data_IF_006607374785
#
_entry.id   IF_006607374785
#
_cell.length_a   1.000
_cell.length_b   1.000
_cell.length_c   1.000
_cell.angle_alpha   90.00
_cell.angle_beta   90.00
_cell.angle_gamma   90.00
#
_symmetry.space_group_name_H-M   'P 1'
#
loop_
_entity.id
_entity.type
_entity.pdbx_description
1 polymer ?
#
# COMPACT_ATOMS: atom_id res chain seq x y z
N UNK A 1 57.33 -67.45 -12.82
CA UNK A 1 56.22 -67.50 -12.50
C UNK A 1 55.45 -66.17 -11.90
N UNK A 2 55.02 -64.99 -12.04
CA UNK A 2 55.08 -63.98 -11.31
C UNK A 2 53.55 -63.55 -11.56
N UNK A 3 52.67 -63.73 -11.04
CA UNK A 3 51.49 -63.19 -11.22
C UNK A 3 51.17 -61.95 -10.82
N UNK A 4 51.10 -60.81 -11.12
CA UNK A 4 50.59 -59.62 -10.91
C UNK A 4 48.90 -59.19 -10.92
N UNK A 5 48.43 -58.85 -10.14
CA UNK A 5 47.27 -58.27 -10.13
C UNK A 5 46.59 -57.05 -9.52
N UNK A 6 46.26 -56.44 -10.85
CA UNK A 6 46.02 -55.03 -10.19
C UNK A 6 44.95 -54.45 -9.41
N UNK A 7 45.06 -53.68 -8.58
CA UNK A 7 43.91 -53.34 -7.74
C UNK A 7 43.56 -51.58 -8.41
N UNK A 8 42.26 -51.81 -8.61
CA UNK A 8 41.87 -50.38 -9.44
C UNK A 8 41.27 -50.03 -8.07
N UNK A 9 41.38 -48.18 -8.03
CA UNK A 9 40.94 -47.82 -6.72
C UNK A 9 40.00 -47.19 -7.28
N UNK A 10 38.72 -47.30 -7.00
CA UNK A 10 37.76 -46.18 -8.10
C UNK A 10 37.84 -44.92 -7.02
N UNK A 11 38.29 -43.69 -6.90
CA UNK A 11 37.80 -42.53 -6.53
C UNK A 11 36.31 -42.71 -6.78
N UNK A 12 35.41 -42.73 -5.53
CA UNK A 12 34.20 -41.89 -6.04
C UNK A 12 34.58 -40.25 -5.37
N UNK A 13 34.13 -39.54 -6.07
CA UNK A 13 34.07 -37.81 -6.04
C UNK A 13 32.84 -37.78 -5.73
N UNK A 14 32.12 -37.55 -4.27
CA UNK A 14 31.30 -36.49 -3.80
C UNK A 14 31.13 -35.28 -4.27
N UNK A 15 30.09 -35.43 -5.19
CA UNK A 15 29.37 -33.94 -5.42
C UNK A 15 28.77 -33.08 -4.57
N UNK A 16 29.05 -32.16 -3.69
CA UNK A 16 28.60 -31.23 -2.94
C UNK A 16 27.59 -30.88 -3.57
N UNK A 17 26.26 -31.23 -3.40
CA UNK A 17 24.94 -30.02 -4.10
C UNK A 17 25.02 -29.03 -3.65
N UNK A 18 25.77 -27.50 -3.81
CA UNK A 18 25.56 -26.46 -2.98
C UNK A 18 24.02 -25.98 -3.21
N UNK A 19 23.10 -26.40 -2.08
CA UNK A 19 21.69 -25.51 -2.00
C UNK A 19 21.47 -24.42 -2.60
N UNK A 20 21.43 -24.03 -3.41
CA UNK A 20 21.44 -22.51 -3.96
C UNK A 20 20.07 -21.85 -3.33
N UNK A 21 20.38 -21.36 -1.71
CA UNK A 21 19.11 -21.10 -1.21
C UNK A 21 18.32 -19.54 -1.61
N UNK A 22 17.30 -19.85 -2.13
CA UNK A 22 16.86 -18.68 -2.57
C UNK A 22 16.84 -17.40 -1.90
N UNK A 23 17.17 -16.62 -2.25
CA UNK A 23 16.98 -14.93 -1.49
C UNK A 23 15.22 -14.75 -1.04
N UNK A 24 15.55 -14.89 0.40
CA UNK A 24 14.12 -14.39 1.05
C UNK A 24 13.25 -13.31 0.47
N UNK A 25 12.48 -13.44 0.45
CA UNK A 25 11.63 -12.04 -0.36
C UNK A 25 11.95 -10.40 0.25
N UNK A 26 12.30 -10.12 0.04
CA UNK A 26 12.23 -8.56 0.24
C UNK A 26 11.66 -8.10 1.41
N UNK A 27 11.36 -7.74 2.37
CA UNK A 27 10.17 -7.58 3.77
C UNK A 27 9.59 -6.22 3.37
N UNK A 28 8.71 -5.95 3.04
CA UNK A 28 7.68 -4.19 2.97
C UNK A 28 7.90 -3.85 4.20
N UNK A 29 8.85 -2.54 3.77
CA UNK A 29 8.53 -1.25 4.55
C UNK A 29 7.18 -1.21 5.05
N UNK A 30 6.48 -1.16 5.06
CA UNK A 30 4.65 -0.90 4.86
C UNK A 30 4.05 -2.18 5.65
N UNK A 31 3.34 -2.34 6.53
CA UNK A 31 2.27 -3.13 6.51
C UNK A 31 1.37 -2.91 6.27
N UNK A 32 1.08 -3.68 4.67
CA UNK A 32 0.09 -3.74 4.11
C UNK A 32 -1.33 -4.67 4.42
N UNK A 33 -2.16 -4.10 4.70
CA UNK A 33 -3.53 -4.81 4.77
C UNK A 33 -4.88 -4.88 3.99
N UNK A 34 -5.50 -6.02 3.52
CA UNK A 34 -6.56 -5.71 2.98
C UNK A 34 -7.94 -4.96 3.46
N UNK A 35 -8.21 -3.96 2.47
CA UNK A 35 -9.32 -3.11 3.71
C UNK A 35 -10.57 -3.92 4.00
N UNK A 36 -10.59 -4.09 5.58
CA UNK A 36 -11.52 -5.03 5.94
C UNK A 36 -12.74 -3.82 6.64
N UNK A 37 -13.95 -4.10 6.41
CA UNK A 37 -14.95 -3.00 6.51
C UNK A 37 -16.03 -3.09 7.75
N UNK A 38 -15.78 -4.77 7.74
CA UNK A 38 -16.20 -5.04 9.13
C UNK A 38 -15.24 -4.91 10.68
N UNK A 39 -13.91 -5.05 10.54
CA UNK A 39 -12.83 -4.57 11.53
C UNK A 39 -13.61 -2.90 11.55
N UNK A 40 -13.54 -2.58 13.24
CA UNK A 40 -13.45 -1.62 14.31
C UNK A 40 -12.55 -1.50 15.08
N UNK A 41 -10.61 -0.82 14.02
CA UNK A 41 -9.90 -0.49 14.91
C UNK A 41 -10.15 0.02 16.27
N UNK A 42 -9.13 -0.08 17.29
CA UNK A 42 -9.04 0.29 18.72
C UNK A 42 -8.79 1.58 18.51
N UNK A 43 -9.68 2.56 19.38
CA UNK A 43 -9.51 4.35 19.56
C UNK A 43 -10.49 4.93 18.26
N UNK A 44 -10.90 4.20 16.89
CA UNK A 44 -11.46 4.82 16.13
C UNK A 44 -12.82 5.13 16.27
N UNK A 45 -13.42 4.57 17.50
CA UNK A 45 -15.25 4.66 17.32
C UNK A 45 -15.31 6.14 17.78
N UNK A 46 -14.49 6.47 19.26
CA UNK A 46 -14.62 7.66 18.95
C UNK A 46 -14.31 9.32 18.36
N UNK A 47 -13.22 8.52 17.55
CA UNK A 47 -12.93 9.60 16.80
C UNK A 47 -13.86 9.65 15.54
N UNK A 48 -14.17 8.79 14.86
CA UNK A 48 -15.22 8.79 14.00
C UNK A 48 -16.67 9.36 13.79
N UNK A 49 -17.09 9.47 15.34
CA UNK A 49 -18.62 9.84 15.95
C UNK A 49 -18.26 11.48 15.88
N UNK A 50 -16.98 11.95 16.20
CA UNK A 50 -17.11 13.27 15.75
C UNK A 50 -16.36 14.09 14.56
N UNK A 51 -15.54 13.02 13.79
CA UNK A 51 -16.01 13.09 12.35
C UNK A 51 -17.12 12.76 11.33
N UNK A 52 -17.75 12.40 11.71
CA UNK A 52 -19.02 11.76 11.39
C UNK A 52 -20.44 11.82 12.25
N UNK A 53 -20.41 12.95 12.88
CA UNK A 53 -21.80 13.26 13.97
C UNK A 53 -23.18 12.44 13.85
N UNK A 54 -23.45 12.11 12.12
CA UNK A 54 -24.62 11.04 12.30
C UNK A 54 -24.06 9.96 12.04
N UNK A 55 -23.06 9.63 12.73
CA UNK A 55 -22.63 8.03 12.34
C UNK A 55 -23.42 6.90 13.67
N UNK A 56 -24.08 5.98 13.15
CA UNK A 56 -24.58 4.85 13.85
C UNK A 56 -23.24 3.71 13.95
N UNK A 57 -23.03 3.56 14.92
CA UNK A 57 -21.68 2.94 15.70
C UNK A 57 -20.51 2.99 14.94
N UNK A 58 -20.08 2.68 14.08
CA UNK A 58 -18.91 2.96 13.29
C UNK A 58 -19.20 2.99 11.63
N UNK A 59 -20.15 3.29 11.61
CA UNK A 59 -20.42 3.28 10.21
C UNK A 59 -21.46 4.65 9.98
N UNK A 60 -21.15 5.85 9.04
CA UNK A 60 -22.03 6.47 8.59
C UNK A 60 -21.99 6.54 6.98
N UNK A 61 -23.40 7.11 6.63
CA UNK A 61 -23.62 7.31 5.55
C UNK A 61 -23.54 9.03 5.09
N UNK A 62 -22.96 9.60 4.03
CA UNK A 62 -22.89 10.88 3.59
C UNK A 62 -23.20 10.67 2.13
N UNK A 63 -23.87 11.75 1.61
CA UNK A 63 -23.82 12.58 0.04
C UNK A 63 -23.01 13.08 -0.29
N UNK A 64 -22.63 12.81 -1.40
CA UNK A 64 -21.35 13.52 -1.64
C UNK A 64 -21.70 13.61 -3.64
N UNK A 65 -21.53 15.23 -3.84
CA UNK A 65 -22.69 15.18 -5.20
C UNK A 65 -23.68 14.61 -5.51
N UNK A 66 -23.28 13.74 -6.00
CA UNK A 66 -25.37 12.71 -6.33
C UNK A 66 -24.95 10.92 -6.10
N UNK A 67 -24.00 10.85 -5.35
CA UNK A 67 -23.53 9.68 -4.86
C UNK A 67 -24.04 9.35 -3.62
N UNK A 68 -24.29 8.48 -2.54
CA UNK A 68 -24.35 8.19 -1.66
C UNK A 68 -23.35 7.18 -1.14
N UNK A 69 -22.51 7.18 -0.02
CA UNK A 69 -21.33 6.51 0.59
C UNK A 69 -21.11 6.41 1.93
N UNK A 70 -21.43 5.09 2.32
CA UNK A 70 -21.21 4.36 3.36
C UNK A 70 -20.28 4.01 3.90
N UNK A 71 -19.38 5.41 5.40
CA UNK A 71 -18.15 5.02 5.53
C UNK A 71 -17.62 4.58 6.61
N UNK A 72 -16.50 3.70 6.89
CA UNK A 72 -16.45 2.66 8.29
C UNK A 72 -15.03 3.23 8.33
N UNK A 73 -14.46 2.88 9.56
CA UNK A 73 -12.83 4.08 10.14
C UNK A 73 -11.78 2.61 9.63
N UNK A 74 -10.49 3.27 9.06
CA UNK A 74 -9.63 2.15 8.88
C UNK A 74 -8.64 2.46 9.53
N UNK A 75 -7.78 3.41 9.74
CA UNK A 75 -6.63 3.69 10.58
C UNK A 75 -6.71 4.86 11.65
N UNK A 76 -5.73 4.61 12.62
CA UNK A 76 -5.90 6.08 13.47
C UNK A 76 -4.56 6.18 13.76
N UNK A 77 -3.53 7.15 13.10
CA UNK A 77 -2.22 7.41 12.93
C UNK A 77 -1.79 8.82 13.60
N UNK A 78 -1.31 8.39 14.66
CA UNK A 78 -0.37 9.84 15.10
C UNK A 78 0.25 10.14 14.15
N UNK A 79 -0.11 11.99 14.33
CA UNK A 79 0.74 13.03 13.79
C UNK A 79 1.74 13.56 14.44
N UNK A 80 0.95 13.53 15.42
CA UNK A 80 2.08 14.09 16.92
C UNK A 80 1.56 14.18 18.36
N UNK A 81 2.04 14.20 19.42
CA UNK A 81 1.86 13.93 21.08
C UNK A 81 0.35 14.36 20.94
N UNK A 82 -0.41 15.21 20.16
CA UNK A 82 -1.44 16.16 20.40
C UNK A 82 -2.54 15.99 19.04
N UNK A 83 -2.16 15.11 18.18
CA UNK A 83 -2.84 15.38 16.45
C UNK A 83 -2.55 13.71 16.11
N UNK A 84 -3.93 13.48 15.53
CA UNK A 84 -4.30 12.10 14.96
C UNK A 84 -4.93 12.20 13.37
N UNK A 85 -4.34 11.60 12.75
CA UNK A 85 -5.25 11.24 11.14
C UNK A 85 -6.18 9.89 11.37
N UNK A 86 -7.30 10.37 11.31
CA UNK A 86 -8.72 8.98 11.44
C UNK A 86 -8.52 9.16 9.73
N UNK A 87 -8.16 8.12 9.46
CA UNK A 87 -8.01 7.23 8.10
C UNK A 87 -9.85 6.20 7.95
N UNK A 88 -10.47 6.84 6.93
CA UNK A 88 -11.70 6.15 6.69
C UNK A 88 -11.87 6.02 5.32
N UNK A 89 -12.62 4.93 5.02
CA UNK A 89 -12.80 4.50 3.78
C UNK A 89 -14.44 4.51 3.54
N UNK A 90 -15.11 5.13 2.63
CA UNK A 90 -16.56 5.05 1.86
C UNK A 90 -16.76 4.51 0.61
N UNK A 91 -17.53 3.45 0.85
CA UNK A 91 -18.14 2.98 -1.01
C UNK A 91 -19.49 3.05 -0.78
N UNK A 92 -20.08 3.36 -2.19
CA UNK A 92 -21.22 3.31 -2.65
C UNK A 92 -21.91 1.99 -2.51
N UNK A 93 -23.28 2.45 -3.02
CA UNK A 93 -23.82 0.99 -2.79
C UNK A 93 -24.03 -0.02 -4.33
N UNK A 94 -22.73 0.49 -4.89
CA UNK A 94 -22.75 -0.81 -6.29
C UNK A 94 -21.50 -1.49 -5.92
N UNK A 95 -22.25 -2.48 -6.87
CA UNK A 95 -21.27 -4.04 -6.66
C UNK A 95 -20.27 -4.87 -7.62
N UNK A 96 -20.29 -3.56 -8.82
CA UNK A 96 -19.87 -4.24 -10.19
C UNK A 96 -18.46 -3.60 -10.04
N UNK A 97 -17.61 -3.91 -11.30
CA UNK A 97 -15.94 -3.59 -11.47
C UNK A 97 -16.14 -1.46 -11.01
N UNK A 98 -17.01 -1.37 -11.57
CA UNK A 98 -17.14 0.67 -11.81
C UNK A 98 -17.49 0.95 -10.21
N UNK A 99 -17.77 0.44 -9.63
CA UNK A 99 -18.11 1.43 -7.89
C UNK A 99 -16.99 1.66 -7.20
N UNK A 100 -17.59 3.36 -7.56
CA UNK A 100 -16.76 4.42 -6.74
C UNK A 100 -16.49 4.13 -5.49
N UNK A 101 -15.18 5.26 -4.47
CA UNK A 101 -15.35 4.89 -3.21
C UNK A 101 -14.20 6.09 -3.06
N UNK A 102 -14.43 6.04 -1.79
CA UNK A 102 -13.08 7.75 -1.35
C UNK A 102 -12.63 7.19 0.12
N UNK A 103 -11.19 7.37 -0.20
CA UNK A 103 -11.45 7.65 1.52
C UNK A 103 -11.02 8.94 1.81
N UNK A 104 -11.17 9.17 3.12
CA UNK A 104 -11.75 10.29 3.99
C UNK A 104 -10.21 10.06 4.90
N UNK A 105 -9.73 11.65 5.40
CA UNK A 105 -8.86 12.06 5.97
C UNK A 105 -9.22 12.52 7.07
N UNK A 106 -9.52 12.40 8.42
CA UNK A 106 -9.85 13.37 9.71
C UNK A 106 -8.88 13.73 9.95
N UNK A 107 -8.66 15.22 10.83
CA UNK A 107 -7.36 15.70 11.76
C UNK A 107 -8.76 15.83 12.86
N UNK A 108 -7.26 15.10 13.98
CA UNK A 108 -8.17 15.83 15.31
C UNK A 108 -7.52 16.09 16.10
N UNK A 109 -7.83 16.43 17.09
CA UNK A 109 -6.66 17.04 18.58
C UNK A 109 -7.23 16.36 19.43
N UNK A 110 -6.59 16.44 20.81
CA UNK A 110 -6.48 15.83 21.66
C UNK A 110 -5.57 16.29 22.84
N UNK A 111 -6.06 16.82 24.15
CA UNK A 111 -5.66 17.09 24.89
C UNK A 111 -3.84 17.16 25.47
N UNK A 112 -3.28 15.64 25.20
CA UNK A 112 -2.42 15.36 25.71
C UNK A 112 -1.76 13.75 25.37
N UNK A 113 -0.37 13.17 25.03
CA UNK A 113 -0.45 11.83 25.33
C UNK A 113 -1.00 11.11 24.25
N UNK A 114 -1.52 9.79 24.81
CA UNK A 114 -1.75 9.01 23.77
C UNK A 114 -3.43 9.69 23.55
N UNK A 115 -3.71 9.16 22.35
CA UNK A 115 -5.24 9.83 21.70
C UNK A 115 -6.01 9.09 22.64
N UNK A 116 -6.85 10.49 22.64
CA UNK A 116 -7.82 10.09 24.10
C UNK A 116 -8.83 10.92 24.11
N UNK A 117 -10.19 10.57 23.95
CA UNK A 117 -11.18 11.67 24.01
C UNK A 117 -11.37 12.90 25.64
N UNK A 118 -11.63 13.72 24.68
CA UNK A 118 -12.12 14.12 23.90
C UNK A 118 -11.60 14.71 22.86
N UNK A 119 -11.69 14.71 21.47
CA UNK A 119 -11.33 14.64 20.20
C UNK A 119 -11.79 16.20 19.87
N UNK A 120 -11.54 16.92 19.44
CA UNK A 120 -12.05 18.09 18.47
C UNK A 120 -11.38 17.82 16.81
N UNK A 121 -12.17 17.80 15.93
CA UNK A 121 -11.80 18.16 14.34
C UNK A 121 -11.43 18.92 14.21
N UNK A 122 -10.28 19.17 13.31
CA UNK A 122 -9.22 20.11 12.90
C UNK A 122 -9.36 20.38 11.35
N UNK A 123 -10.26 19.40 10.68
CA UNK A 123 -9.76 19.28 9.22
C UNK A 123 -10.27 18.04 8.70
N UNK A 124 -10.97 18.41 7.34
CA UNK A 124 -11.62 17.11 6.57
C UNK A 124 -11.32 17.51 5.16
N UNK A 125 -10.63 15.98 4.35
CA UNK A 125 -10.10 15.73 3.01
C UNK A 125 -11.00 14.32 2.68
N UNK A 126 -11.69 14.13 1.39
CA UNK A 126 -12.85 13.75 0.93
C UNK A 126 -11.49 13.31 -0.24
N UNK A 127 -11.41 12.36 -0.76
CA UNK A 127 -10.92 11.59 -1.98
C UNK A 127 -9.49 11.46 -1.76
N UNK A 128 -8.82 10.99 -0.67
CA UNK A 128 -7.66 10.89 -0.57
C UNK A 128 -7.04 9.64 -0.84
N UNK A 129 -5.76 9.56 -1.82
CA UNK A 129 -4.98 8.91 -1.95
C UNK A 129 -6.02 7.71 -3.03
N UNK A 130 -6.66 8.17 -3.79
CA UNK A 130 -7.51 7.09 -4.88
C UNK A 130 -6.41 6.77 -5.60
N UNK A 131 -6.19 5.28 -5.90
CA UNK A 131 -5.78 4.46 -6.58
C UNK A 131 -6.15 3.78 -7.88
N UNK A 132 -7.56 3.37 -7.97
CA UNK A 132 -7.69 3.03 -8.78
C UNK A 132 -8.25 3.91 -10.20
N UNK A 133 -8.12 3.05 -11.60
CA UNK A 133 -8.54 3.40 -12.46
C UNK A 133 -10.08 4.42 -12.55
N UNK A 134 -10.98 3.99 -12.01
CA UNK A 134 -12.13 5.04 -11.96
C UNK A 134 -12.79 5.14 -10.16
N UNK A 135 -11.94 6.05 -9.79
CA UNK A 135 -11.73 6.16 -8.47
C UNK A 135 -12.40 4.89 -7.43
N UNK A 136 -11.77 3.94 -7.34
CA UNK A 136 -11.82 2.69 -6.88
C UNK A 136 -11.77 3.16 -5.31
N UNK A 137 -12.07 2.56 -4.20
CA UNK A 137 -11.86 2.86 -2.87
C UNK A 137 -10.48 1.89 -2.79
N UNK A 138 -9.83 2.34 -1.91
CA UNK A 138 -8.42 1.54 -1.50
C UNK A 138 -8.66 -0.42 -1.02
N UNK A 139 -8.16 -0.89 -1.95
CA UNK A 139 -8.55 -2.24 -1.40
C UNK A 139 -7.59 -2.70 -0.99
N UNK A 140 -6.18 -1.73 -0.84
CA UNK A 140 -5.70 -2.67 0.30
C UNK A 140 -4.89 -1.20 1.01
N UNK A 141 -4.29 -1.32 2.06
CA UNK A 141 -3.82 -0.03 2.48
C UNK A 141 -2.63 0.07 3.90
N UNK A 142 -2.26 1.00 4.36
CA UNK A 142 -0.74 0.57 5.38
C UNK A 142 -0.52 2.24 5.21
N UNK A 143 0.62 2.42 6.46
CA UNK A 143 1.15 3.79 6.51
C UNK A 143 2.76 3.35 7.00
N UNK A 144 3.55 4.31 7.07
CA UNK A 144 4.59 4.73 7.50
C UNK A 144 5.38 5.81 7.77
N UNK A 145 6.71 5.96 8.96
CA UNK A 145 7.14 7.17 8.94
C UNK A 145 8.48 7.42 8.60
N UNK A 146 8.83 5.77 7.45
CA UNK A 146 10.01 6.08 6.84
C UNK A 146 10.58 6.74 5.57
N UNK A 147 9.12 7.00 5.00
CA UNK A 147 9.44 7.51 3.70
C UNK A 147 9.45 9.03 3.55
N UNK A 148 9.09 9.75 4.45
CA UNK A 148 8.85 10.88 4.51
C UNK A 148 8.92 11.89 5.67
N UNK A 149 8.56 12.78 6.25
CA UNK A 149 9.28 14.01 7.19
C UNK A 149 8.01 13.70 8.20
N UNK A 150 6.67 13.52 7.57
CA UNK A 150 5.79 13.25 8.23
C UNK A 150 4.67 11.80 7.90
N UNK A 151 4.09 11.43 8.69
CA UNK A 151 3.45 9.79 7.91
C UNK A 151 2.87 9.61 6.85
N UNK A 152 3.12 8.59 6.28
CA UNK A 152 2.88 8.28 4.96
C UNK A 152 1.64 7.47 5.03
N UNK A 153 0.30 7.65 4.90
CA UNK A 153 -0.33 6.51 3.91
C UNK A 153 0.04 6.09 2.62
N UNK A 154 -0.17 4.72 2.50
CA UNK A 154 -0.73 3.93 1.28
C UNK A 154 -1.64 3.25 1.25
N UNK A 155 -2.13 3.85 0.20
CA UNK A 155 -3.69 2.68 -0.70
C UNK A 155 -3.32 2.97 -1.28
N UNK A 156 -3.53 1.24 -2.44
CA UNK A 156 -3.66 0.66 -2.76
C UNK A 156 -5.02 -0.14 -4.09
N UNK A 157 -4.97 0.22 -5.24
CA UNK A 157 -5.92 -0.43 -5.76
C UNK A 157 -5.93 -0.65 -7.48
N UNK A 158 -6.39 -1.52 -7.81
CA UNK A 158 -6.36 -2.10 -9.02
C UNK A 158 -7.67 -2.46 -9.70
N UNK A 159 -7.42 -3.33 -10.70
CA UNK A 159 -8.70 -4.02 -11.65
C UNK A 159 -8.29 -4.89 -12.83
N UNK A 160 -9.14 -5.67 -12.94
CA UNK A 160 -9.22 -6.71 -14.33
C UNK A 160 -9.71 -6.05 -15.63
N UNK A 161 -8.81 -5.54 -16.48
CA UNK A 161 -9.58 -4.97 -17.92
C UNK A 161 -9.01 -5.92 -18.70
N UNK A 162 -10.40 -6.81 -19.92
CA UNK A 162 -9.46 -7.21 -21.00
C UNK A 162 -8.90 -8.44 -20.72
N UNK A 163 -8.78 -8.75 -19.33
CA UNK A 163 -7.92 -9.89 -18.96
C UNK A 163 -6.34 -9.64 -18.70
N UNK A 164 -6.29 -7.90 -18.21
CA UNK A 164 -5.17 -7.34 -17.68
C UNK A 164 -5.32 -7.10 -16.39
N UNK A 165 -4.88 -7.39 -15.40
CA UNK A 165 -4.90 -7.39 -14.32
C UNK A 165 -3.86 -5.72 -14.08
N UNK A 166 -4.14 -5.12 -13.42
CA UNK A 166 -3.39 -3.71 -12.96
C UNK A 166 -3.19 -3.26 -11.95
N UNK A 167 -2.29 -2.94 -10.87
CA UNK A 167 -2.16 -2.33 -9.69
C UNK A 167 -1.65 -1.29 -9.52
N UNK A 168 -2.31 -0.44 -8.62
CA UNK A 168 -1.32 1.00 -8.63
C UNK A 168 -1.66 1.64 -6.90
N UNK A 169 -0.30 2.18 -6.22
CA UNK A 169 -0.62 2.69 -5.06
C UNK A 169 -0.44 3.98 -4.93
N UNK A 170 -1.15 5.12 -4.47
CA UNK A 170 -0.73 6.36 -4.19
C UNK A 170 -0.33 6.06 -2.79
N UNK A 171 1.19 7.19 -2.78
CA UNK A 171 1.61 7.66 -1.37
C UNK A 171 1.32 9.07 -0.90
N UNK A 172 0.76 9.00 0.16
CA UNK A 172 -0.42 10.25 0.59
C UNK A 172 0.50 10.90 1.77
N UNK A 173 1.99 11.68 1.99
CA UNK A 173 1.91 12.80 3.10
C UNK A 173 0.85 12.87 3.83
N UNK A 174 0.96 12.96 5.13
CA UNK A 174 -0.03 13.37 6.42
C UNK A 174 0.33 14.65 6.89
N UNK A 175 0.55 15.85 6.02
CA UNK A 175 1.37 17.24 6.52
C UNK A 175 0.42 17.54 7.77
N UNK A 176 0.99 18.55 8.14
CA UNK A 176 0.40 19.86 9.41
C UNK A 176 -1.20 19.91 8.82
N UNK A 177 -0.62 20.61 7.59
CA UNK A 177 -2.03 21.22 7.11
C UNK A 177 -2.87 20.36 6.11
N UNK A 178 -2.48 19.35 5.95
CA UNK A 178 -3.68 18.34 5.33
C UNK A 178 -2.81 17.16 4.62
N UNK A 179 -3.12 15.98 3.78
CA UNK A 179 -2.86 15.10 3.13
C UNK A 179 -2.19 15.46 1.65
N UNK A 180 -1.19 15.13 1.69
CA UNK A 180 -0.89 15.37 0.13
C UNK A 180 0.00 14.47 -0.23
N UNK A 181 -0.90 13.72 -1.89
CA UNK A 181 -0.22 13.16 -2.50
C UNK A 181 1.33 12.96 -3.15
N UNK A 182 2.00 12.58 -2.80
CA UNK A 182 3.56 12.67 -3.42
C UNK A 182 4.77 11.37 -4.16
N UNK A 183 3.58 10.30 -4.31
CA UNK A 183 3.65 9.57 -5.72
C UNK A 183 2.53 8.62 -5.91
N UNK A 184 3.14 8.04 -7.32
CA UNK A 184 1.97 7.49 -7.60
C UNK A 184 2.70 6.14 -8.06
N UNK A 185 2.99 4.75 -7.79
CA UNK A 185 3.30 3.72 -8.08
C UNK A 185 2.91 2.46 -9.01
N UNK A 186 3.16 2.48 -9.57
CA UNK A 186 2.40 0.70 -10.55
C UNK A 186 3.06 -0.56 -9.64
N UNK A 187 2.18 -1.05 -9.19
CA UNK A 187 2.33 -2.01 -7.82
C UNK A 187 2.62 -3.33 -8.45
N UNK A 188 1.41 -3.65 -9.77
CA UNK A 188 1.47 -4.43 -10.32
C UNK A 188 1.17 -4.93 -11.53
N UNK A 189 1.24 -5.80 -13.07
CA UNK A 189 0.93 -6.13 -13.71
C UNK A 189 0.87 -7.26 -13.98
N UNK A 190 -0.51 -7.80 -15.16
CA UNK A 190 -0.63 -9.13 -15.34
C UNK A 190 -1.11 -9.53 -17.01
N UNK A 191 -0.73 -10.08 -17.41
CA UNK A 191 -1.48 -10.08 -18.80
C UNK A 191 -1.58 -11.93 -19.06
N UNK A 192 -1.68 -12.39 -17.69
CA UNK A 192 -1.66 -13.99 -17.85
C UNK A 192 -3.02 -14.67 -18.22
N UNK A 193 -3.98 -14.14 -18.90
CA UNK A 193 -4.97 -14.49 -19.23
C UNK A 193 -4.35 -15.06 -21.06
N UNK A 194 -3.65 -14.40 -22.02
CA UNK A 194 -3.36 -14.79 -22.91
C UNK A 194 -2.03 -16.04 -22.84
N UNK A 195 -2.09 -16.71 -23.96
CA UNK A 195 -1.06 -18.23 -23.77
C UNK A 195 0.34 -17.67 -24.11
N UNK A 196 0.67 -16.64 -24.54
CA UNK A 196 1.90 -15.78 -24.41
C UNK A 196 2.03 -14.49 -23.80
N UNK A 197 1.07 -14.35 -22.63
CA UNK A 197 0.84 -13.19 -21.72
C UNK A 197 1.93 -13.27 -20.46
N UNK A 198 2.05 -12.14 -20.11
CA UNK A 198 3.00 -12.01 -19.01
C UNK A 198 2.52 -12.15 -17.60
N UNK A 199 3.12 -13.59 -17.22
CA UNK A 199 2.66 -13.81 -15.97
C UNK A 199 2.42 -12.67 -14.77
N UNK A 200 3.11 -12.00 -15.19
CA UNK A 200 2.98 -10.18 -14.34
C UNK A 200 4.34 -10.70 -12.96
N UNK A 201 4.45 -9.35 -12.74
CA UNK A 201 4.73 -8.37 -11.43
C UNK A 201 4.09 -8.12 -10.56
N UNK A 202 4.56 -8.27 -9.40
CA UNK A 202 3.93 -7.71 -7.91
C UNK A 202 5.39 -6.52 -7.26
N UNK A 203 5.10 -5.39 -6.98
CA UNK A 203 5.90 -4.36 -6.18
C UNK A 203 5.95 -4.14 -5.07
N UNK A 204 6.35 -4.28 -4.03
CA UNK A 204 6.77 -4.05 -2.48
C UNK A 204 7.62 -3.02 -2.52
N UNK A 205 7.31 -1.77 -1.33
CA UNK A 205 8.17 -1.17 -0.79
C UNK A 205 9.02 -1.72 0.15
N UNK A 206 10.39 -1.71 -0.17
CA UNK A 206 11.21 -2.27 0.55
C UNK A 206 11.94 -1.60 1.40
N UNK A 207 12.44 -0.50 0.76
CA UNK A 207 13.67 0.37 1.79
C UNK A 207 13.20 1.91 1.36
N UNK A 208 13.72 2.72 2.54
CA UNK A 208 13.65 4.28 2.16
C UNK A 208 14.84 4.77 2.83
N UNK A 209 15.24 6.14 2.03
CA UNK A 209 15.98 6.96 2.33
C UNK A 209 15.18 8.09 2.89
N UNK A 210 15.13 8.18 3.93
CA UNK A 210 14.22 9.47 4.67
C UNK A 210 13.73 10.62 4.12
N UNK A 211 13.12 11.33 3.63
CA UNK A 211 12.77 12.77 2.50
C UNK A 211 13.45 12.41 1.20
N UNK A 212 14.04 11.52 0.96
CA UNK A 212 15.12 12.15 -0.46
C UNK A 212 14.79 10.36 -1.15
N UNK A 213 14.62 9.01 -1.38
CA UNK A 213 14.00 8.02 -1.50
C UNK A 213 13.44 7.24 -1.57
N UNK A 214 12.77 5.83 -2.11
CA UNK A 214 12.03 4.78 -2.00
C UNK A 214 12.53 3.51 -2.91
N UNK A 215 12.62 2.66 -2.43
CA UNK A 215 12.69 1.45 -3.50
C UNK A 215 11.51 0.18 -3.71
N UNK A 216 10.92 0.19 -4.31
CA UNK A 216 10.19 -0.83 -5.00
C UNK A 216 10.59 -1.98 -5.37
N UNK A 217 10.67 -3.31 -4.44
CA UNK A 217 11.23 -4.37 -5.33
C UNK A 217 10.00 -5.68 -5.98
N UNK A 218 10.32 -5.39 -7.02
CA UNK A 218 9.68 -6.36 -7.81
C UNK A 218 9.81 -7.86 -7.97
N UNK A 219 8.49 -8.81 -7.95
CA UNK A 219 9.02 -9.90 -7.80
C UNK A 219 7.81 -10.83 -8.59
N UNK A 220 7.79 -12.07 -9.36
CA UNK A 220 7.00 -12.47 -9.99
C UNK A 220 7.98 -13.46 -11.47
N UNK A 221 7.28 -12.82 -12.41
CA UNK A 221 7.79 -13.54 -13.73
C UNK A 221 9.40 -12.51 -14.20
N UNK A 222 9.43 -11.39 -13.54
CA UNK A 222 10.88 -11.00 -13.46
C UNK A 222 11.14 -10.27 -12.34
N UNK A 223 12.37 -10.18 -11.48
CA UNK A 223 12.97 -9.52 -10.50
C UNK A 223 13.49 -8.38 -10.50
N UNK A 224 13.29 -7.54 -10.13
CA UNK A 224 14.13 -6.22 -10.21
C UNK A 224 13.81 -5.11 -9.48
N UNK A 225 14.28 -4.28 -9.27
CA UNK A 225 13.84 -2.53 -8.29
C UNK A 225 14.16 -1.61 -9.39
N UNK A 226 13.01 -0.80 -8.48
CA UNK A 226 12.85 0.73 -9.10
C UNK A 226 13.16 1.61 -8.03
N UNK A 227 13.92 2.39 -8.17
CA UNK A 227 14.35 3.57 -7.03
C UNK A 227 13.32 5.16 -7.72
N UNK A 228 12.79 5.62 -6.61
CA UNK A 228 11.86 6.64 -6.72
C UNK A 228 12.53 7.78 -5.91
N UNK A 229 12.92 8.94 -6.58
CA UNK A 229 13.85 9.74 -6.09
C UNK A 229 12.60 11.67 -5.34
N UNK A 230 12.71 11.92 -4.58
CA UNK A 230 12.64 13.34 -4.16
C UNK A 230 12.77 14.16 -4.66
N UNK A 231 11.97 15.24 -5.45
CA UNK A 231 12.04 16.42 -6.55
C UNK A 231 11.80 17.51 -5.60
N UNK A 232 12.59 18.93 -6.33
CA UNK A 232 12.30 19.79 -5.11
C UNK A 232 11.12 20.58 -5.04
N UNK A 233 10.02 19.86 -5.47
CA UNK A 233 8.56 19.75 -5.38
C UNK A 233 7.65 18.84 -4.08
N UNK A 234 8.66 18.04 -4.08
CA UNK A 234 8.40 17.04 -2.67
C UNK A 234 7.87 15.84 -3.52
N UNK A 235 7.08 15.45 -4.40
CA UNK A 235 6.86 14.75 -5.12
C UNK A 235 8.61 13.66 -5.25
N UNK A 236 7.92 12.06 -5.35
CA UNK A 236 8.78 11.37 -5.53
C UNK A 236 8.25 10.62 -7.20
N UNK A 237 9.67 10.58 -7.75
CA UNK A 237 9.34 10.20 -9.55
C UNK A 237 10.53 8.87 -8.93
N UNK A 238 10.28 8.23 -10.21
CA UNK A 238 10.88 6.85 -10.77
C UNK A 238 12.11 7.58 -11.42
N UNK A 239 12.73 6.85 -10.76
CA UNK A 239 14.48 7.06 -12.40
C UNK A 239 14.75 6.54 -12.99
N UNK A 240 14.24 7.19 -13.99
CA UNK A 240 14.73 6.47 -15.15
C UNK A 240 13.21 5.61 -16.29
N UNK A 241 12.96 4.92 -16.88
CA UNK A 241 12.11 4.42 -17.61
C UNK A 241 11.44 2.93 -16.32
N UNK A 242 10.23 2.70 -16.12
CA UNK A 242 9.33 2.05 -15.95
C UNK A 242 9.90 0.77 -16.70
N UNK A 243 10.20 -0.34 -16.17
CA UNK A 243 10.36 -1.43 -16.49
C UNK A 243 8.94 -2.94 -15.94
N UNK A 244 8.42 -2.44 -15.64
CA UNK A 244 6.75 -2.97 -15.17
C UNK A 244 5.86 -2.53 -16.76
N UNK A 245 5.37 -3.25 -17.54
CA UNK A 245 4.37 -2.73 -18.54
C UNK A 245 3.12 -1.76 -17.86
N UNK A 246 3.01 -1.04 -18.81
CA UNK A 246 2.00 0.09 -18.38
C UNK A 246 0.94 -0.69 -18.56
N UNK A 247 0.15 -0.11 -17.88
CA UNK A 247 -1.46 -0.18 -17.74
C UNK A 247 -1.80 1.45 -18.55
#
# INVERSE_FOLDING_TARGET
>A
MQASKTVITLCLAAAAAASVVAPAAAQSLIEVKDVDRDAVPAGTPAAFAVAFPDAQRNEATREIGEDSYSFVPLAFIPLSDTRVALVSTGANACTGQACTGLNAVHYLSHDAGEPRHPFSLQGEWLDVGAAGVMGNPALQWGWTRAIADNPVLFTEAGGVWQGRACGYAVLTELTPSGPRDIARIQTSFSDASSDDGDPGVEGVITSADKGRSFTVSYSGSARFDETYTRGADGQYRLQGASRVTAC
#
